data_IF_819211895844
#
_entry.id   IF_819211895844
#
_cell.length_a   1.000
_cell.length_b   1.000
_cell.length_c   1.000
_cell.angle_alpha   90.00
_cell.angle_beta   90.00
_cell.angle_gamma   90.00
#
_symmetry.space_group_name_H-M   'P 1'
#
loop_
_entity.id
_entity.type
_entity.pdbx_description
1 polymer ?
#
# COMPACT_ATOMS: atom_id res chain seq x y z
N UNK A 1 3.65 11.35 5.69
CA UNK A 1 2.86 11.78 6.38
C UNK A 1 1.63 12.56 5.63
N UNK A 2 0.05 12.76 5.07
CA UNK A 2 -0.86 13.08 4.95
C UNK A 2 -1.95 13.72 5.48
N UNK A 3 -2.59 14.67 5.75
CA UNK A 3 -3.25 15.42 5.38
C UNK A 3 -4.24 15.93 4.19
N UNK A 4 -5.72 15.55 4.06
CA UNK A 4 -6.33 16.05 2.69
C UNK A 4 -5.74 15.36 1.60
N UNK A 5 -4.90 14.18 1.86
CA UNK A 5 -4.27 14.14 0.66
C UNK A 5 -2.84 14.69 0.32
N UNK A 6 -2.45 15.91 1.18
CA UNK A 6 -1.42 16.73 0.61
C UNK A 6 -0.39 16.32 1.82
N UNK A 7 0.92 16.04 1.39
CA UNK A 7 2.07 16.06 2.62
C UNK A 7 2.79 16.93 3.05
N UNK A 8 2.52 17.02 4.74
CA UNK A 8 2.99 17.63 5.69
C UNK A 8 4.05 17.18 6.40
N UNK A 9 4.63 16.02 6.57
CA UNK A 9 5.34 15.29 7.37
C UNK A 9 5.78 14.19 6.37
N UNK A 10 6.74 13.52 7.91
CA UNK A 10 7.07 12.23 7.73
C UNK A 10 7.32 11.35 8.74
N UNK A 11 7.62 10.24 8.84
CA UNK A 11 7.76 9.15 9.72
C UNK A 11 9.59 9.33 10.00
N UNK A 12 10.08 9.55 11.56
CA UNK A 12 11.30 9.86 11.34
C UNK A 12 11.61 8.00 11.91
N UNK A 13 11.61 7.68 12.60
CA UNK A 13 11.58 6.13 13.95
C UNK A 13 10.44 5.85 14.26
N UNK A 14 10.91 4.34 14.04
CA UNK A 14 9.97 3.36 14.54
C UNK A 14 10.55 2.52 15.43
N UNK A 15 10.26 2.62 16.47
CA UNK A 15 10.33 1.37 17.59
C UNK A 15 9.81 0.26 17.91
N UNK A 16 9.63 -0.64 18.10
CA UNK A 16 8.85 -1.91 18.81
C UNK A 16 8.80 -1.93 20.17
N UNK A 17 7.93 -2.02 20.14
CA UNK A 17 7.54 -2.23 22.04
C UNK A 17 6.64 -3.81 22.12
N UNK A 18 6.47 -4.15 23.06
CA UNK A 18 6.19 -5.80 23.37
C UNK A 18 4.53 -5.95 22.93
N UNK A 19 4.21 -4.95 22.36
CA UNK A 19 2.37 -5.40 21.62
C UNK A 19 1.96 -3.59 21.53
N UNK A 20 3.08 -2.67 20.79
CA UNK A 20 3.05 -1.69 20.19
C UNK A 20 3.95 -0.69 19.99
N UNK A 21 3.49 0.31 19.67
CA UNK A 21 5.07 1.12 18.60
C UNK A 21 4.86 2.30 18.92
N UNK A 22 6.59 2.76 19.38
CA UNK A 22 6.73 4.20 19.49
C UNK A 22 6.88 5.00 18.36
N UNK A 23 6.10 5.86 17.69
CA UNK A 23 6.65 6.26 16.65
C UNK A 23 7.09 8.02 16.73
N UNK A 24 7.48 8.19 16.16
CA UNK A 24 8.27 9.97 15.82
C UNK A 24 8.27 10.44 14.63
N UNK A 25 7.66 11.19 14.55
CA UNK A 25 7.12 11.80 13.29
C UNK A 25 7.92 13.75 13.49
N UNK A 26 7.97 13.62 11.97
CA UNK A 26 8.36 15.33 11.71
C UNK A 26 7.48 16.15 11.00
N UNK A 27 6.62 17.26 11.52
CA UNK A 27 5.90 17.92 10.72
C UNK A 27 6.56 18.92 10.51
N UNK A 28 6.78 19.71 9.26
CA UNK A 28 6.56 20.39 8.15
C UNK A 28 6.65 22.08 9.59
N UNK A 29 6.93 23.06 9.61
CA UNK A 29 6.69 24.06 10.84
C UNK A 29 5.47 24.80 10.39
N UNK A 30 5.21 25.27 9.22
CA UNK A 30 4.32 25.24 8.15
C UNK A 30 2.65 24.63 8.48
N UNK A 31 3.01 23.47 8.72
CA UNK A 31 1.93 22.65 9.25
C UNK A 31 1.62 22.31 10.43
N UNK A 32 2.37 22.68 11.38
CA UNK A 32 2.27 22.66 12.88
C UNK A 32 0.72 22.94 13.62
N UNK A 33 0.27 23.87 12.84
CA UNK A 33 -1.57 24.36 13.71
C UNK A 33 -2.48 23.11 12.56
N UNK A 34 -2.12 22.09 12.15
CA UNK A 34 -3.18 20.92 11.95
C UNK A 34 -3.36 20.13 13.02
N UNK A 35 -2.04 20.24 13.86
CA UNK A 35 -1.89 19.63 14.92
C UNK A 35 -2.62 20.19 16.38
N UNK A 36 -3.95 19.34 16.49
CA UNK A 36 -4.76 19.80 17.80
C UNK A 36 -5.09 18.48 18.99
N UNK A 37 -5.11 18.44 19.62
CA UNK A 37 -5.49 17.15 20.77
C UNK A 37 -6.39 16.68 20.53
N UNK A 38 -7.31 16.65 19.40
CA UNK A 38 -7.97 16.17 18.34
C UNK A 38 -8.08 15.35 17.73
N UNK A 39 -6.39 15.38 17.61
CA UNK A 39 -6.27 14.94 15.58
C UNK A 39 -5.99 13.65 15.98
N UNK A 40 -6.43 12.61 14.67
CA UNK A 40 -6.44 10.96 15.18
C UNK A 40 -5.49 11.16 13.16
N UNK A 41 -4.68 9.71 14.25
CA UNK A 41 -3.99 9.66 13.20
C UNK A 41 -4.21 8.03 12.53
N UNK A 42 -3.98 7.56 11.54
CA UNK A 42 -4.52 6.46 10.53
C UNK A 42 -3.34 5.81 9.95
N UNK A 43 -3.17 4.52 9.99
CA UNK A 43 -1.83 3.65 9.31
C UNK A 43 -3.01 3.62 7.89
N UNK A 44 -2.55 3.72 6.66
CA UNK A 44 -3.18 3.37 5.45
C UNK A 44 -2.86 1.36 5.49
N UNK A 45 -3.58 0.98 5.46
CA UNK A 45 -3.25 -0.78 4.76
C UNK A 45 -2.97 -0.88 3.99
N UNK A 46 -1.92 -1.56 3.51
CA UNK A 46 -1.63 -1.65 1.90
C UNK A 46 -2.56 -2.34 1.72
N UNK A 47 -3.28 -2.14 0.08
CA UNK A 47 -4.76 -2.42 -0.17
C UNK A 47 -4.42 -3.76 -0.78
N UNK A 48 -4.77 -5.34 -0.05
CA UNK A 48 -4.14 -6.64 -0.48
C UNK A 48 -5.28 -6.65 -2.00
N UNK A 49 -4.64 -6.53 -3.22
CA UNK A 49 -4.59 -6.59 -4.62
C UNK A 49 -5.21 -8.10 -4.27
N UNK A 50 -6.06 -8.79 -3.94
CA UNK A 50 -6.41 -9.99 -4.55
C UNK A 50 -6.91 -9.99 -6.20
N UNK A 51 -6.09 -10.03 -6.68
CA UNK A 51 -6.20 -10.99 -7.55
C UNK A 51 -6.94 -12.29 -7.95
N UNK A 52 -8.08 -12.09 -7.86
CA UNK A 52 -8.72 -12.56 -8.14
C UNK A 52 -9.20 -13.42 -10.13
N UNK A 53 -7.60 -14.18 -10.33
CA UNK A 53 -7.39 -14.28 -11.86
C UNK A 53 -9.10 -14.99 -12.26
N UNK A 54 -9.50 -14.14 -12.58
CA UNK A 54 -10.85 -14.11 -13.71
C UNK A 54 -10.98 -12.69 -14.23
N UNK A 55 -9.85 -12.66 -14.95
CA UNK A 55 -9.60 -11.36 -16.28
C UNK A 55 -8.63 -11.98 -17.38
N UNK A 56 -9.06 -12.90 -18.14
CA UNK A 56 -8.23 -13.16 -19.43
C UNK A 56 -9.28 -13.88 -19.92
N UNK A 57 -10.42 -13.25 -20.94
CA UNK A 57 -10.73 -14.11 -22.21
C UNK A 57 -10.32 -13.20 -23.17
N UNK A 58 -8.52 -13.16 -23.58
CA UNK A 58 -7.57 -12.83 -24.69
C UNK A 58 -7.87 -13.77 -25.94
N UNK A 59 -8.47 -13.82 -26.61
CA UNK A 59 -8.52 -13.79 -27.81
C UNK A 59 -7.20 -14.20 -28.62
N UNK A 60 -6.58 -15.57 -28.31
CA UNK A 60 -5.15 -15.93 -28.65
C UNK A 60 -4.50 -16.98 -28.19
N UNK A 61 -5.15 -18.20 -28.32
CA UNK A 61 -4.69 -19.62 -28.30
C UNK A 61 -4.61 -19.76 -30.04
N UNK A 62 -3.45 -19.53 -30.57
CA UNK A 62 -2.69 -20.01 -31.96
C UNK A 62 -2.83 -21.81 -31.48
N UNK A 63 -3.72 -22.07 -32.09
CA UNK A 63 -3.38 -23.65 -32.38
C UNK A 63 -2.29 -24.24 -32.56
N UNK A 64 -1.16 -24.69 -31.75
CA UNK A 64 -0.33 -25.72 -32.79
C UNK A 64 -0.77 -26.61 -33.33
N UNK A 65 -0.19 -27.02 -34.28
CA UNK A 65 -0.72 -28.24 -34.89
C UNK A 65 0.39 -29.62 -34.04
N UNK A 66 -1.06 -30.32 -33.92
CA UNK A 66 -0.37 -31.94 -33.41
C UNK A 66 0.53 -32.42 -34.04
N UNK A 67 1.42 -32.57 -33.57
CA UNK A 67 2.93 -33.77 -34.45
C UNK A 67 2.35 -35.26 -33.54
N UNK A 68 1.53 -36.23 -34.36
CA UNK A 68 1.98 -37.54 -33.67
C UNK A 68 2.90 -37.96 -33.90
N UNK A 69 3.99 -38.23 -33.22
CA UNK A 69 5.24 -39.30 -33.42
C UNK A 69 5.13 -40.54 -32.35
N UNK A 70 4.86 -41.63 -32.63
CA UNK A 70 5.13 -43.13 -32.64
C UNK A 70 4.64 -43.71 -31.31
N UNK A 71 3.93 -44.68 -31.79
CA UNK A 71 4.49 -46.20 -31.34
C UNK A 71 4.12 -47.07 -32.84
#
# INVERSE_FOLDING_TARGET
>A
MLYRKFEVGEVITVRPRANTFDIDLHIKPEYRHLLTSNSVFWRKAARKVQLNGSGLNGTGLATLPRTERGH
#
